data_IF_903563218975
#
_entry.id   IF_903563218975
#
_cell.length_a   1.000
_cell.length_b   1.000
_cell.length_c   1.000
_cell.angle_alpha   90.00
_cell.angle_beta   90.00
_cell.angle_gamma   90.00
#
_symmetry.space_group_name_H-M   'P 1'
#
loop_
_entity.id
_entity.type
_entity.pdbx_description
1 polymer ?
#
# COMPACT_ATOMS: atom_id res chain seq x y z
N UNK A 1 -36.37 20.04 32.42
CA UNK A 1 -35.52 19.61 32.04
C UNK A 1 -34.80 19.34 31.44
N UNK A 2 -34.05 19.53 30.71
CA UNK A 2 -33.68 19.62 30.18
C UNK A 2 -33.12 18.58 29.33
N UNK A 3 -33.04 18.56 28.26
CA UNK A 3 -33.26 18.42 27.04
C UNK A 3 -31.97 18.52 26.61
N UNK A 4 -31.01 17.00 27.06
CA UNK A 4 -29.57 16.42 26.57
C UNK A 4 -30.14 16.46 24.73
N UNK A 5 -29.85 17.34 24.42
CA UNK A 5 -29.35 16.83 22.98
C UNK A 5 -28.02 16.48 22.92
N UNK A 6 -28.51 15.30 22.78
CA UNK A 6 -27.00 14.39 22.15
C UNK A 6 -27.11 14.40 20.80
N UNK A 7 -26.32 15.54 20.12
CA UNK A 7 -26.26 15.41 19.07
C UNK A 7 -25.18 14.10 18.62
N UNK A 8 -25.76 13.44 18.10
CA UNK A 8 -24.45 12.35 17.89
C UNK A 8 -24.10 12.67 16.53
N UNK A 9 -22.89 13.59 16.37
CA UNK A 9 -22.60 13.83 15.46
C UNK A 9 -22.03 12.33 15.33
N UNK A 10 -22.97 11.39 13.84
CA UNK A 10 -22.72 10.65 13.73
C UNK A 10 -21.65 10.92 12.29
N UNK A 11 -20.09 10.91 13.17
CA UNK A 11 -19.31 11.06 12.44
C UNK A 11 -19.56 9.94 11.40
N UNK A 12 -19.76 9.83 10.31
CA UNK A 12 -19.63 9.58 9.01
C UNK A 12 -18.18 9.42 8.84
N UNK A 13 -17.13 8.41 9.60
CA UNK A 13 -16.10 8.26 9.01
C UNK A 13 -16.61 7.39 8.23
N UNK A 14 -16.74 7.21 6.85
CA UNK A 14 -16.91 6.36 5.82
C UNK A 14 -15.23 5.86 5.40
N UNK A 15 -15.12 4.60 5.38
CA UNK A 15 -13.81 3.81 5.80
C UNK A 15 -13.52 3.58 4.68
N UNK A 16 -12.07 4.74 4.65
CA UNK A 16 -11.43 4.86 2.96
C UNK A 16 -10.16 3.96 3.88
N UNK A 17 -9.56 3.93 2.78
CA UNK A 17 -8.14 3.28 2.91
C UNK A 17 -7.09 3.73 4.17
N UNK A 18 -6.98 3.17 4.82
CA UNK A 18 -5.81 3.78 6.08
C UNK A 18 -4.87 4.89 5.31
N UNK A 19 -5.53 5.60 5.98
CA UNK A 19 -4.41 7.25 5.60
C UNK A 19 -2.98 6.88 6.41
N UNK A 20 -2.45 7.45 5.50
CA UNK A 20 -0.95 7.07 6.16
C UNK A 20 -0.68 8.42 6.71
N UNK A 21 -0.08 8.27 7.77
CA UNK A 21 0.23 9.42 8.36
C UNK A 21 2.15 9.15 8.51
N UNK A 22 2.72 10.73 8.75
CA UNK A 22 3.78 10.92 8.58
C UNK A 22 4.60 9.96 9.82
N UNK A 23 4.03 10.00 11.04
CA UNK A 23 4.69 8.62 12.04
C UNK A 23 4.91 7.45 11.27
N UNK A 24 4.15 7.41 10.42
CA UNK A 24 3.74 5.47 10.04
C UNK A 24 5.08 5.55 8.70
N UNK A 25 5.79 6.61 8.39
CA UNK A 25 6.78 6.01 7.61
C UNK A 25 8.15 5.17 8.36
N UNK A 26 8.33 5.77 9.63
CA UNK A 26 9.21 4.85 10.04
C UNK A 26 8.95 3.22 10.38
N UNK A 27 7.63 2.86 10.15
CA UNK A 27 7.73 1.24 9.80
C UNK A 27 7.54 0.96 8.55
N UNK A 28 7.18 1.44 7.56
CA UNK A 28 7.08 1.17 6.16
C UNK A 28 8.67 1.20 5.72
N UNK A 29 9.37 2.32 6.00
CA UNK A 29 10.71 1.99 5.60
C UNK A 29 11.17 0.92 5.69
N UNK A 30 11.91 0.00 4.47
CA UNK A 30 12.33 -1.07 5.07
C UNK A 30 11.54 -2.52 4.89
N UNK A 31 10.14 -2.24 4.69
CA UNK A 31 9.46 -3.36 4.64
C UNK A 31 9.68 -3.90 3.17
N UNK A 32 9.28 -5.15 3.41
CA UNK A 32 9.15 -5.94 1.91
C UNK A 32 7.65 -6.14 1.63
N UNK A 33 7.63 -5.88 0.09
CA UNK A 33 6.16 -6.07 -0.39
C UNK A 33 6.33 -7.86 -1.14
N UNK A 34 5.45 -8.27 -0.36
CA UNK A 34 5.36 -9.80 -0.40
C UNK A 34 4.09 -9.66 -1.26
N UNK A 35 4.34 -10.54 -2.48
CA UNK A 35 2.52 -11.25 -3.42
C UNK A 35 2.49 -12.33 -2.68
N UNK A 36 1.13 -12.71 -3.15
CA UNK A 36 0.40 -13.77 -2.50
C UNK A 36 1.21 -15.11 -2.45
N UNK A 37 1.84 -15.03 -3.31
CA UNK A 37 2.74 -16.35 -3.89
C UNK A 37 4.14 -16.63 -3.22
N UNK A 38 4.06 -15.57 -2.16
CA UNK A 38 5.34 -15.44 -1.64
C UNK A 38 6.83 -14.89 -2.23
N UNK A 39 6.15 -14.30 -3.67
CA UNK A 39 7.30 -13.29 -4.13
C UNK A 39 7.71 -12.05 -3.60
N UNK A 40 8.87 -11.72 -3.53
CA UNK A 40 9.07 -10.55 -3.22
C UNK A 40 8.92 -9.57 -4.30
N UNK A 41 8.31 -7.92 -3.97
CA UNK A 41 8.00 -7.31 -4.78
C UNK A 41 8.96 -6.02 -4.68
N UNK A 42 10.31 -5.94 -4.06
CA UNK A 42 11.07 -4.73 -3.47
C UNK A 42 10.26 -4.46 -2.59
N UNK A 43 10.93 -3.02 -1.98
CA UNK A 43 10.63 -2.57 -0.47
C UNK A 43 9.94 -1.20 -0.59
N UNK A 44 9.62 -0.87 0.56
CA UNK A 44 9.38 0.58 0.93
C UNK A 44 10.40 1.20 1.40
N UNK A 45 10.70 2.68 0.90
CA UNK A 45 11.38 3.09 0.91
C UNK A 45 11.84 4.15 -0.13
N UNK A 46 13.12 5.06 0.53
CA UNK A 46 13.14 6.39 0.10
C UNK A 46 13.65 6.16 -1.46
N UNK A 47 13.82 6.90 -2.70
CA UNK A 47 13.98 6.61 -4.32
C UNK A 47 15.50 5.94 -4.39
N UNK A 48 16.54 6.65 -3.67
CA UNK A 48 17.73 6.36 -3.56
C UNK A 48 17.88 5.21 -3.00
N UNK A 49 16.96 4.31 -2.51
CA UNK A 49 17.81 2.93 -2.22
C UNK A 49 17.07 1.71 -3.22
N UNK A 50 18.62 1.09 -3.44
CA UNK A 50 18.27 0.27 -4.82
C UNK A 50 17.09 -0.93 -4.96
N UNK A 51 16.91 -1.05 -3.93
CA UNK A 51 15.31 -2.03 -3.84
C UNK A 51 14.10 -2.01 -3.85
N UNK A 52 14.31 -0.35 -3.56
CA UNK A 52 12.94 0.31 -3.35
C UNK A 52 11.88 0.37 -4.46
N UNK A 53 10.30 0.70 -4.03
CA UNK A 53 9.98 0.66 -5.73
C UNK A 53 9.67 1.66 -5.96
N UNK A 54 9.82 2.56 -5.56
CA UNK A 54 10.22 4.07 -5.78
C UNK A 54 11.27 4.35 -6.59
N UNK A 55 12.20 3.57 -6.50
CA UNK A 55 13.78 3.82 -7.30
C UNK A 55 13.10 3.70 -8.80
N UNK A 56 13.42 4.57 -9.69
CA UNK A 56 12.94 4.09 -11.23
C UNK A 56 14.20 3.31 -12.02
N UNK A 57 15.19 3.03 -10.76
CA UNK A 57 16.19 2.12 -11.53
C UNK A 57 16.48 0.70 -11.22
N UNK A 58 15.10 0.62 -10.17
CA UNK A 58 15.28 -0.73 -9.76
C UNK A 58 14.31 -1.72 -10.71
N UNK A 59 14.52 -3.09 -10.61
CA UNK A 59 13.67 -3.65 -11.26
C UNK A 59 12.25 -3.81 -10.38
N UNK A 60 12.23 -3.20 -9.70
CA UNK A 60 10.80 -3.22 -8.73
C UNK A 60 9.80 -2.41 -8.76
N UNK A 61 10.47 -1.17 -9.79
CA UNK A 61 9.56 -0.10 -10.22
C UNK A 61 9.60 0.25 -12.30
N UNK A 62 10.35 -0.59 -12.90
CA UNK A 62 9.58 -0.95 -13.89
C UNK A 62 8.73 -1.39 -15.02
N UNK A 63 8.47 -0.94 -16.06
CA UNK A 63 6.94 -1.14 -16.36
C UNK A 63 6.98 -2.29 -17.51
N UNK A 64 8.61 -3.22 -16.89
CA UNK A 64 8.24 -4.30 -18.42
C UNK A 64 8.84 -5.54 -17.39
N UNK A 65 9.42 -5.18 -15.86
CA UNK A 65 9.58 -6.67 -14.94
C UNK A 65 8.61 -7.45 -14.59
N UNK A 66 8.21 -8.60 -14.16
CA UNK A 66 7.98 -9.43 -13.96
C UNK A 66 7.68 -9.34 -12.50
N UNK A 67 8.44 -8.66 -11.68
CA UNK A 67 8.26 -8.60 -10.80
C UNK A 67 7.61 -6.86 -10.14
N UNK A 68 7.70 -6.13 -10.77
CA UNK A 68 7.29 -5.00 -10.39
C UNK A 68 5.79 -4.85 -10.33
N UNK A 69 5.39 -4.11 -9.80
CA UNK A 69 3.82 -3.53 -9.51
C UNK A 69 3.54 -2.87 -10.64
N UNK A 70 4.67 -1.70 -11.00
CA UNK A 70 4.39 -0.71 -12.15
C UNK A 70 3.91 -1.43 -13.65
N UNK A 71 4.04 -2.58 -13.25
CA UNK A 71 4.33 -3.42 -14.67
C UNK A 71 2.56 -3.78 -15.06
N UNK A 72 2.31 -2.98 -15.91
CA UNK A 72 0.38 -3.21 -15.80
C UNK A 72 0.11 -4.83 -16.32
N UNK A 73 1.56 -5.27 -17.46
CA UNK A 73 1.06 -6.70 -17.55
C UNK A 73 1.52 -7.60 -16.56
N UNK A 74 1.96 -7.40 -15.20
CA UNK A 74 2.36 -8.70 -14.25
C UNK A 74 0.77 -8.45 -13.64
N UNK A 75 1.02 -9.82 -13.05
CA UNK A 75 0.43 -10.43 -11.63
C UNK A 75 -0.25 -9.28 -10.81
N UNK A 76 0.74 -8.36 -10.48
CA UNK A 76 1.05 -7.27 -9.53
C UNK A 76 0.98 -6.00 -9.79
N UNK A 77 0.75 -5.72 -11.14
CA UNK A 77 0.15 -4.61 -11.60
C UNK A 77 -0.70 -4.67 -12.66
N UNK A 78 -1.51 -5.53 -13.18
CA UNK A 78 -2.66 -5.79 -13.59
C UNK A 78 -3.85 -5.44 -12.90
N UNK A 79 -4.82 -3.86 -13.05
CA UNK A 79 -5.66 -4.02 -12.62
C UNK A 79 -6.75 -4.70 -12.55
N UNK A 80 -6.64 -5.97 -13.63
CA UNK A 80 -8.02 -6.75 -13.21
C UNK A 80 -7.46 -8.15 -12.55
N UNK A 81 -6.13 -8.11 -12.06
CA UNK A 81 -5.60 -9.42 -11.29
C UNK A 81 -6.28 -9.82 -10.10
N UNK A 82 -6.45 -10.73 -9.46
CA UNK A 82 -6.68 -10.73 -8.08
C UNK A 82 -5.43 -10.58 -7.28
N UNK A 83 -4.50 -10.26 -7.61
CA UNK A 83 -2.78 -10.53 -6.45
C UNK A 83 -2.53 -9.04 -6.94
N UNK A 84 -3.17 -8.08 -7.52
CA UNK A 84 -2.60 -7.09 -8.27
C UNK A 84 -3.11 -5.77 -6.98
N UNK A 85 -1.78 -4.89 -7.16
CA UNK A 85 -2.17 -3.32 -6.29
C UNK A 85 -2.93 -2.52 -7.04
N UNK A 86 -2.96 -2.62 -8.20
CA UNK A 86 -3.90 -1.84 -9.15
C UNK A 86 -5.01 -1.86 -9.24
N UNK A 87 -5.66 -3.64 -8.61
CA UNK A 87 -6.67 -3.63 -8.73
C UNK A 87 -7.51 -3.36 -7.64
N UNK A 88 -8.64 -2.29 -7.88
CA UNK A 88 -9.55 -1.80 -6.54
C UNK A 88 -10.41 -3.45 -5.64
N UNK A 89 -10.61 -4.59 -6.51
CA UNK A 89 -11.46 -5.44 -5.96
C UNK A 89 -10.20 -6.70 -5.64
N UNK A 90 -9.16 -6.50 -5.37
CA UNK A 90 -8.08 -7.40 -5.40
C UNK A 90 -8.05 -8.29 -4.39
N UNK A 91 -9.10 -9.68 -4.06
CA UNK A 91 -9.06 -10.87 -2.77
C UNK A 91 -7.22 -10.54 -2.29
N UNK A 92 -6.24 -10.60 -3.30
CA UNK A 92 -4.91 -11.24 -2.60
C UNK A 92 -3.85 -10.20 -2.85
N UNK A 93 -4.03 -8.86 -2.74
CA UNK A 93 -3.04 -7.80 -3.03
C UNK A 93 -1.85 -7.76 -2.07
N UNK A 94 -0.69 -7.68 -2.76
CA UNK A 94 0.80 -7.93 -2.00
C UNK A 94 0.74 -7.18 -0.33
N UNK A 95 1.35 -8.25 0.44
CA UNK A 95 1.28 -7.96 1.98
C UNK A 95 2.84 -6.61 2.18
N UNK A 96 2.61 -5.77 3.40
CA UNK A 96 3.73 -5.36 3.83
C UNK A 96 4.08 -5.45 5.05
N UNK A 97 5.36 -6.54 4.57
CA UNK A 97 5.88 -7.09 5.99
C UNK A 97 7.11 -5.96 6.46
N UNK A 98 7.16 -5.88 7.45
CA UNK A 98 8.24 -5.28 8.08
C UNK A 98 9.70 -5.57 8.57
N UNK A 99 10.49 -5.05 8.47
CA UNK A 99 11.28 -5.09 8.61
C UNK A 99 11.70 -6.48 9.96
N UNK A 100 11.03 -6.23 11.10
CA UNK A 100 10.55 -7.34 11.95
C UNK A 100 9.77 -8.29 11.47
N UNK A 101 9.23 -8.70 10.36
CA UNK A 101 8.82 -9.64 9.95
C UNK A 101 7.01 -9.60 9.96
N UNK A 102 6.79 -8.80 10.88
CA UNK A 102 5.09 -8.87 10.96
C UNK A 102 4.98 -8.18 9.46
N UNK A 103 3.19 -8.48 9.90
CA UNK A 103 2.34 -7.88 8.57
C UNK A 103 1.36 -6.55 9.08
N UNK A 104 2.00 -5.76 8.35
CA UNK A 104 1.39 -4.01 8.80
C UNK A 104 0.44 -3.74 7.89
N UNK A 105 0.25 -4.46 7.66
CA UNK A 105 -0.78 -4.09 5.94
C UNK A 105 -1.01 -4.67 4.81
N UNK A 106 -1.63 -4.18 3.46
CA UNK A 106 -1.73 -4.76 2.55
C UNK A 106 -1.57 -3.47 1.51
N UNK A 107 -0.65 -3.56 0.48
CA UNK A 107 -0.24 -2.47 -0.52
C UNK A 107 -1.49 -2.56 -1.91
N UNK A 108 -2.57 -1.57 -2.00
CA UNK A 108 -3.32 -1.73 -2.38
C UNK A 108 -4.03 -0.33 -2.99
N UNK A 109 -4.55 -0.04 -3.89
CA UNK A 109 -5.56 0.88 -4.57
C UNK A 109 -6.85 1.19 -3.88
N UNK A 110 -7.05 0.06 -2.88
CA UNK A 110 -8.48 -0.12 -2.96
C UNK A 110 -9.05 -1.61 -2.40
N UNK A 111 -10.05 -2.20 -2.01
CA UNK A 111 -11.17 -0.85 -1.86
C UNK A 111 -11.81 -0.12 -0.83
N UNK A 112 -12.07 0.93 -1.26
CA UNK A 112 -11.82 2.46 -0.08
C UNK A 112 -11.96 2.08 1.31
N UNK A 113 -13.25 1.26 1.22
CA UNK A 113 -13.72 0.59 2.74
C UNK A 113 -12.89 -0.13 3.09
N UNK A 114 -11.53 -0.83 3.21
CA UNK A 114 -10.59 -1.52 3.34
C UNK A 114 -9.17 -0.97 4.32
N UNK A 115 -9.41 -0.36 5.53
CA UNK A 115 -8.52 0.76 6.65
C UNK A 115 -7.13 -0.49 7.00
N UNK A 116 -6.86 -1.52 5.98
CA UNK A 116 -5.84 -2.77 6.17
C UNK A 116 -4.99 -2.10 4.93
N UNK A 117 -5.46 -1.44 4.16
CA UNK A 117 -4.89 -1.24 2.61
C UNK A 117 -3.95 0.22 2.29
N UNK A 118 -3.10 0.24 1.51
CA UNK A 118 -2.38 1.45 1.94
C UNK A 118 -1.98 1.37 0.25
N UNK A 119 -2.31 2.58 0.04
CA UNK A 119 -2.04 2.96 -1.56
C UNK A 119 -0.93 3.56 -1.94
N UNK A 120 0.29 3.10 -2.72
CA UNK A 120 1.53 2.98 -2.62
C UNK A 120 2.09 4.75 -3.10
N UNK A 121 1.10 5.55 -3.69
CA UNK A 121 1.12 6.88 -3.86
C UNK A 121 1.04 7.35 -2.98
N UNK A 122 -0.03 7.11 -1.94
CA UNK A 122 -0.11 8.08 -0.17
C UNK A 122 0.97 7.75 0.57
N UNK A 123 1.98 6.43 0.30
CA UNK A 123 3.36 6.00 1.24
C UNK A 123 3.89 7.23 0.70
N UNK A 124 4.13 7.21 -0.60
CA UNK A 124 5.28 7.74 -1.15
C UNK A 124 5.11 9.55 -1.19
N UNK A 125 3.66 10.24 -1.07
CA UNK A 125 3.57 11.34 -1.03
C UNK A 125 3.67 11.88 0.58
N UNK A 126 3.04 11.03 1.57
CA UNK A 126 3.16 11.51 3.17
C UNK A 126 4.94 10.88 3.47
N UNK A 127 5.36 10.18 2.80
CA UNK A 127 6.80 9.82 3.46
C UNK A 127 8.15 10.79 2.51
N UNK A 128 7.42 11.44 1.70
CA UNK A 128 8.42 11.99 0.78
C UNK A 128 9.89 11.18 0.03
N UNK A 129 9.22 10.11 -0.35
CA UNK A 129 9.96 9.46 -0.95
C UNK A 129 9.68 8.98 -2.64
N UNK A 130 9.41 10.29 -3.40
CA UNK A 130 9.56 10.86 -4.49
C UNK A 130 10.21 11.17 -5.28
#
# INVERSE_FOLDING_TARGET
MKSVLFIVVLLLSTPILAEVKAWDCGKFEGATIVGSDGISLGKLGPKWDSNSIFNESSEYSTTWSSNSIFNSSSDYGNSYSSDSVFNESAPNPPRIISEEGEEIGKLSVGPSWDSERYDPNDIKYTCDWD
#
